data_IF_140912585162
#
_entry.id   IF_140912585162
#
_cell.length_a   1.000
_cell.length_b   1.000
_cell.length_c   1.000
_cell.angle_alpha   90.00
_cell.angle_beta   90.00
_cell.angle_gamma   90.00
#
_symmetry.space_group_name_H-M   'P 1'
#
loop_
_entity.id
_entity.type
_entity.pdbx_description
1 polymer ?
#
# COMPACT_ATOMS: atom_id res chain seq x y z
N UNK A 1 -6.19 -5.06 12.10
CA UNK A 1 -6.99 -5.83 11.16
C UNK A 1 -6.12 -5.55 10.07
N UNK A 2 -6.05 -6.77 8.65
CA UNK A 2 -4.93 -7.10 7.44
C UNK A 2 -5.57 -6.14 6.46
N UNK A 3 -4.52 -5.77 5.88
CA UNK A 3 -4.49 -4.43 4.54
C UNK A 3 -6.06 -5.44 3.78
N UNK A 4 -5.80 -6.83 3.47
CA UNK A 4 -6.95 -7.54 2.56
C UNK A 4 -8.33 -7.12 3.40
N UNK A 5 -8.85 -6.89 4.59
CA UNK A 5 -9.98 -7.06 5.05
C UNK A 5 -10.35 -5.35 5.42
N UNK A 6 -9.62 -4.38 4.99
CA UNK A 6 -9.38 -3.43 4.73
C UNK A 6 -9.77 -2.67 4.19
N UNK A 7 -9.14 -2.88 2.73
CA UNK A 7 -9.43 -2.61 1.62
C UNK A 7 -9.50 -4.37 0.72
N UNK A 8 -10.81 -3.88 1.57
CA UNK A 8 -11.13 -5.88 -0.08
C UNK A 8 -11.81 -5.49 -1.16
N UNK A 9 -12.55 -3.90 -1.00
CA UNK A 9 -12.95 -2.63 -2.28
C UNK A 9 -12.08 -2.28 -3.48
N UNK A 10 -10.71 -2.20 -2.81
CA UNK A 10 -9.83 -1.54 -3.44
C UNK A 10 -8.46 -2.60 -3.62
N UNK A 11 -8.66 -3.98 -3.80
CA UNK A 11 -7.99 -4.75 -3.53
C UNK A 11 -6.89 -5.01 -4.78
N UNK A 12 -8.48 -5.37 -6.25
CA UNK A 12 -7.47 -5.22 -7.13
C UNK A 12 -6.41 -3.65 -7.62
N UNK A 13 -7.11 -2.57 -6.99
CA UNK A 13 -6.26 -1.01 -7.75
C UNK A 13 -4.78 -1.57 -6.51
N UNK A 14 -4.64 -2.37 -5.65
CA UNK A 14 -3.21 -2.26 -4.62
C UNK A 14 -2.82 -3.24 -5.24
N UNK A 15 -3.57 -4.08 -5.96
CA UNK A 15 -2.39 -5.73 -6.26
C UNK A 15 -1.89 -4.82 -7.79
N UNK A 16 -2.58 -4.00 -8.67
CA UNK A 16 -1.91 -3.26 -9.85
C UNK A 16 -0.74 -2.33 -9.60
N UNK A 17 -0.97 -1.40 -8.13
CA UNK A 17 0.46 -0.98 -7.58
C UNK A 17 1.77 -1.95 -7.08
N UNK A 18 1.49 -2.94 -6.80
CA UNK A 18 2.37 -3.82 -6.19
C UNK A 18 3.12 -4.35 -7.45
N UNK A 19 1.88 -4.61 -8.38
CA UNK A 19 2.56 -5.09 -10.10
C UNK A 19 4.14 -4.55 -10.42
N UNK A 20 3.55 -3.25 -9.97
CA UNK A 20 4.12 -2.14 -11.03
C UNK A 20 3.66 -1.55 -12.07
N UNK A 21 2.37 -2.27 -12.36
CA UNK A 21 1.84 -1.42 -13.55
C UNK A 21 1.35 -0.10 -13.91
N UNK A 22 0.69 0.22 -12.42
CA UNK A 22 0.95 1.86 -12.37
C UNK A 22 0.99 2.53 -11.06
N UNK A 23 1.55 4.18 -10.87
CA UNK A 23 1.80 4.24 -9.58
C UNK A 23 0.34 4.61 -8.60
N UNK A 24 0.96 4.00 -7.88
CA UNK A 24 -1.09 4.25 -6.51
C UNK A 24 -1.51 5.95 -6.37
N UNK A 25 -0.47 6.65 -5.57
CA UNK A 25 -0.69 8.09 -5.88
C UNK A 25 -0.77 9.01 -6.95
N UNK A 26 -0.62 8.90 -8.18
CA UNK A 26 -0.96 9.54 -9.63
C UNK A 26 -2.37 8.99 -10.15
N UNK A 27 -2.86 7.90 -9.76
CA UNK A 27 -3.70 6.87 -10.51
C UNK A 27 -4.89 7.08 -9.33
N UNK A 28 -4.57 6.67 -8.12
CA UNK A 28 -5.45 6.64 -6.77
C UNK A 28 -4.87 7.90 -5.46
N UNK A 29 -4.96 9.13 -5.59
CA UNK A 29 -3.97 9.67 -4.56
C UNK A 29 -4.69 9.60 -2.93
N UNK A 30 -6.14 9.35 -3.22
CA UNK A 30 -7.20 9.22 -2.32
C UNK A 30 -6.68 7.63 -1.40
N UNK A 31 -6.49 6.69 -2.00
CA UNK A 31 -6.61 5.78 -1.30
C UNK A 31 -4.98 5.48 -0.94
N UNK A 32 -4.07 5.81 -1.79
CA UNK A 32 -2.24 6.41 -1.39
C UNK A 32 -2.63 6.52 0.09
N UNK A 33 -3.37 8.40 0.32
CA UNK A 33 -3.11 8.33 1.49
C UNK A 33 -3.58 8.01 2.41
N UNK A 34 -4.49 6.75 2.42
CA UNK A 34 -5.05 5.96 3.57
C UNK A 34 -4.70 5.07 3.88
N UNK A 35 -3.88 4.32 2.37
CA UNK A 35 -2.62 3.09 2.99
C UNK A 35 -1.78 3.53 3.95
N UNK A 36 -1.37 4.56 3.16
CA UNK A 36 -0.36 5.23 3.86
C UNK A 36 -0.29 5.53 5.59
N UNK A 37 -1.46 6.21 5.68
CA UNK A 37 -2.05 6.38 6.95
C UNK A 37 -2.26 4.68 7.84
N UNK A 38 -2.57 3.67 7.27
CA UNK A 38 -2.91 2.10 7.68
C UNK A 38 -1.64 1.50 7.82
N UNK A 39 -0.71 1.73 7.12
CA UNK A 39 0.80 1.08 7.56
C UNK A 39 1.20 1.92 8.91
N UNK A 40 1.00 3.93 8.30
CA UNK A 40 1.76 4.13 9.93
C UNK A 40 0.86 3.88 11.03
N UNK A 41 -0.10 3.32 10.94
CA UNK A 41 -0.94 3.21 12.33
C UNK A 41 -0.66 1.63 12.75
N UNK A 42 0.17 0.40 11.76
CA UNK A 42 0.80 -0.40 11.67
C UNK A 42 2.23 -0.42 12.90
N UNK A 43 2.46 0.86 12.54
CA UNK A 43 3.55 1.04 12.93
C UNK A 43 4.96 0.55 12.18
N UNK A 44 4.28 1.19 10.51
CA UNK A 44 5.66 1.55 9.79
C UNK A 44 5.84 2.70 9.77
N UNK A 45 7.35 2.97 9.84
CA UNK A 45 8.19 3.82 9.34
C UNK A 45 8.58 4.68 8.32
N UNK A 46 7.87 5.90 7.83
CA UNK A 46 7.61 6.19 6.59
C UNK A 46 9.24 7.10 6.81
N UNK A 47 9.70 7.62 6.13
CA UNK A 47 11.41 8.24 6.05
C UNK A 47 11.28 9.49 5.95
N UNK A 48 9.62 10.35 5.39
CA UNK A 48 9.25 11.98 5.34
C UNK A 48 9.77 12.08 4.07
N UNK A 49 10.48 11.64 3.18
CA UNK A 49 10.77 11.35 1.85
C UNK A 49 9.88 11.19 0.43
N UNK A 50 8.98 11.44 -0.31
CA UNK A 50 8.11 11.01 -0.96
C UNK A 50 8.74 9.79 -1.53
N UNK A 51 9.88 10.08 -2.21
CA UNK A 51 10.01 8.95 -3.07
C UNK A 51 10.04 7.63 -2.42
N UNK A 52 10.94 7.82 -1.66
CA UNK A 52 11.04 6.34 -0.20
C UNK A 52 9.94 6.47 0.72
N UNK A 53 9.20 6.93 1.03
CA UNK A 53 7.59 6.72 1.57
C UNK A 53 7.50 6.09 0.72
N UNK A 54 7.18 6.22 -1.06
CA UNK A 54 6.28 5.46 -2.18
C UNK A 54 6.95 4.27 -1.84
N UNK A 55 8.21 3.77 -1.94
CA UNK A 55 8.59 2.15 -2.05
C UNK A 55 8.65 1.77 -1.03
N UNK A 56 8.79 2.08 0.28
CA UNK A 56 8.14 1.67 1.42
C UNK A 56 7.29 1.20 1.95
N UNK A 57 5.47 2.19 1.22
CA UNK A 57 4.47 2.02 1.01
C UNK A 57 4.38 0.38 -0.02
N UNK A 58 5.05 0.41 -0.56
CA UNK A 58 4.70 -0.77 -2.03
C UNK A 58 5.47 -2.33 -1.56
N UNK A 59 6.58 -2.17 -0.77
CA UNK A 59 7.64 -3.22 -0.34
C UNK A 59 6.32 -3.81 0.88
N UNK A 60 6.00 -2.69 1.61
CA UNK A 60 4.65 -3.53 2.81
C UNK A 60 3.51 -3.74 2.30
N UNK A 61 2.91 -3.21 1.21
CA UNK A 61 2.28 -4.10 0.38
C UNK A 61 2.32 -5.33 -0.09
N UNK A 62 3.12 -5.47 -1.01
CA UNK A 62 3.49 -6.68 -1.63
C UNK A 62 3.63 -7.92 -0.60
N UNK A 63 4.40 -7.52 0.70
CA UNK A 63 4.50 -8.57 1.70
C UNK A 63 2.73 -8.70 1.72
N UNK A 64 2.14 -7.90 2.16
CA UNK A 64 1.02 -8.08 2.60
C UNK A 64 0.06 -9.04 1.69
N UNK A 65 0.25 -8.60 0.40
CA UNK A 65 -0.63 -9.53 -0.71
C UNK A 65 -0.05 -10.69 -0.74
N UNK A 66 1.51 -11.25 -0.55
CA UNK A 66 1.89 -12.10 -0.55
C UNK A 66 1.61 -13.48 0.58
N UNK A 67 1.58 -12.75 1.54
CA UNK A 67 0.76 -13.37 2.89
C UNK A 67 -0.70 -13.66 2.97
N UNK A 68 -1.13 -13.46 2.24
CA UNK A 68 -2.55 -13.55 2.39
C UNK A 68 -2.87 -14.41 1.22
N UNK A 69 -2.03 -14.71 -0.20
CA UNK A 69 -2.06 -15.66 -1.26
C UNK A 69 -1.25 -16.94 -0.32
N UNK A 70 -0.31 -17.25 0.28
CA UNK A 70 0.33 -18.34 0.76
C UNK A 70 -0.26 -19.41 1.84
#
# INVERSE_FOLDING_TARGET
>A
MTLAAKFKKDMSTLKGAASRDFYLDVKNPKLYKKVRKFYENNGVVFSGDPLDDYEILIDELITDLETVEA
#
